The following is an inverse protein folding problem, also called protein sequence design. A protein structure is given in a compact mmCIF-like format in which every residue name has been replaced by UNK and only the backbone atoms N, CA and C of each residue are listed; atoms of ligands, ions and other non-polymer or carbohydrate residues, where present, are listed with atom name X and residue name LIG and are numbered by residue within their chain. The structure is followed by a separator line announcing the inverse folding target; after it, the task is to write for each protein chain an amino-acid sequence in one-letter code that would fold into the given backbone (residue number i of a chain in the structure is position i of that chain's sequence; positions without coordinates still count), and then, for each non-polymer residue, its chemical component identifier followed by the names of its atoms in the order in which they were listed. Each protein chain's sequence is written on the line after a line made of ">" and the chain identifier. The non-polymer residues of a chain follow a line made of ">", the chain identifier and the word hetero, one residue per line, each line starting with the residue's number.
data_IF_414795827936
#
_entry.id   IF_414795827936
#
_cell.length_a   1.000
_cell.length_b   1.000
_cell.length_c   1.000
_cell.angle_alpha   90.00
_cell.angle_beta   90.00
_cell.angle_gamma   90.00
#
_symmetry.space_group_name_H-M   'P 1'
#
loop_
_entity.id
_entity.type
_entity.pdbx_description
1 polymer ?
#
# COMPACT_ATOMS: atom_id res chain seq x y z
N UNK A 1 -21.73 -43.33 -23.30
CA UNK A 1 -21.03 -41.81 -23.72
C UNK A 1 -21.15 -41.26 -22.38
N UNK A 2 -20.03 -41.35 -21.06
CA UNK A 2 -19.74 -40.81 -20.14
C UNK A 2 -19.47 -39.49 -20.24
N UNK A 3 -20.55 -38.48 -19.72
CA UNK A 3 -19.90 -36.94 -19.80
C UNK A 3 -19.13 -36.44 -18.79
N UNK A 4 -18.29 -36.05 -19.51
CA UNK A 4 -17.03 -35.57 -18.63
C UNK A 4 -17.47 -33.90 -17.29
N UNK A 5 -17.39 -33.90 -16.43
CA UNK A 5 -17.61 -33.12 -15.60
C UNK A 5 -16.43 -31.68 -16.23
N UNK A 6 -17.36 -30.60 -16.41
CA UNK A 6 -16.99 -29.39 -16.14
C UNK A 6 -16.27 -29.28 -15.22
N UNK A 7 -14.91 -29.05 -14.89
CA UNK A 7 -14.53 -28.22 -13.86
C UNK A 7 -14.55 -26.61 -13.50
N UNK A 8 -15.42 -26.53 -12.53
CA UNK A 8 -16.04 -25.30 -12.07
C UNK A 8 -14.70 -24.42 -12.36
N UNK A 9 -14.51 -23.40 -13.00
CA UNK A 9 -12.80 -22.41 -12.35
C UNK A 9 -13.47 -22.02 -10.62
N UNK A 10 -13.04 -22.72 -9.61
CA UNK A 10 -13.20 -22.16 -8.38
C UNK A 10 -12.90 -20.57 -8.45
N UNK A 11 -13.50 -19.71 -8.58
CA UNK A 11 -13.96 -18.32 -8.35
C UNK A 11 -12.74 -17.81 -7.32
N UNK A 12 -11.43 -17.60 -7.34
CA UNK A 12 -10.63 -17.49 -5.90
C UNK A 12 -11.45 -16.28 -5.43
N UNK A 13 -11.80 -16.74 -3.84
CA UNK A 13 -13.00 -15.24 -3.63
C UNK A 13 -11.59 -14.42 -2.91
N UNK A 14 -11.61 -13.58 -3.25
CA UNK A 14 -10.55 -12.73 -2.73
C UNK A 14 -11.11 -12.46 -1.18
N UNK A 15 -9.65 -12.96 -0.43
CA UNK A 15 -9.45 -12.74 1.07
C UNK A 15 -8.76 -11.82 1.37
N UNK A 16 -9.04 -10.71 2.07
CA UNK A 16 -8.63 -9.54 2.71
C UNK A 16 -7.44 -10.00 3.50
N UNK A 17 -5.88 -9.66 3.45
CA UNK A 17 -5.16 -10.27 3.95
C UNK A 17 -5.17 -9.84 5.73
N UNK A 18 -4.23 -10.46 6.71
CA UNK A 18 -4.64 -10.27 8.39
C UNK A 18 -6.34 -9.81 8.74
N UNK A 19 -7.38 -9.80 7.77
CA UNK A 19 -8.67 -9.25 8.11
C UNK A 19 -8.64 -9.19 9.42
N UNK A 20 -8.91 -10.31 10.51
CA UNK A 20 -9.45 -10.31 12.10
C UNK A 20 -7.80 -9.92 12.57
N UNK A 21 -6.90 -10.41 12.11
CA UNK A 21 -6.11 -9.27 12.98
C UNK A 21 -5.65 -8.21 13.38
N UNK A 22 -6.26 -7.42 12.04
CA UNK A 22 -5.75 -6.00 11.62
C UNK A 22 -6.79 -5.55 12.71
N UNK A 23 -8.22 -5.98 12.80
CA UNK A 23 -9.30 -5.33 13.13
C UNK A 23 -9.48 -5.09 14.30
N UNK A 24 -9.20 -6.89 14.99
CA UNK A 24 -9.03 -6.98 16.28
C UNK A 24 -8.03 -6.15 17.32
N UNK A 25 -7.06 -5.77 16.28
CA UNK A 25 -5.91 -4.80 17.15
C UNK A 25 -5.84 -3.38 16.70
N UNK A 26 -7.09 -2.67 16.18
CA UNK A 26 -7.32 -1.82 15.31
C UNK A 26 -8.55 -1.35 16.84
N UNK A 27 -9.49 -2.20 16.64
CA UNK A 27 -10.71 -1.70 17.29
C UNK A 27 -10.65 -1.40 18.93
N UNK A 28 -10.38 -0.25 19.67
CA UNK A 28 -10.36 -0.21 21.27
C UNK A 28 -11.32 0.52 21.42
N UNK A 29 -12.53 1.29 20.65
CA UNK A 29 -13.62 1.28 21.35
C UNK A 29 -14.68 1.50 19.92
N UNK A 30 -15.71 0.33 20.65
CA UNK A 30 -16.97 0.26 19.89
C UNK A 30 -17.95 1.48 19.39
N UNK A 31 -17.72 2.45 20.02
CA UNK A 31 -18.35 3.54 19.76
C UNK A 31 -17.53 4.84 18.93
N UNK A 32 -16.25 4.41 18.64
CA UNK A 32 -15.12 5.33 17.89
C UNK A 32 -15.31 5.71 17.01
N UNK A 33 -14.76 6.61 15.60
CA UNK A 33 -14.51 6.90 14.68
C UNK A 33 -13.05 6.65 14.25
N UNK A 34 -13.54 5.48 13.02
CA UNK A 34 -12.11 4.81 12.53
C UNK A 34 -11.75 4.97 10.76
N UNK A 35 -10.86 5.22 10.58
CA UNK A 35 -10.22 5.15 9.14
C UNK A 35 -9.67 4.11 8.63
N UNK A 36 -10.18 3.84 7.39
CA UNK A 36 -9.04 2.84 6.53
C UNK A 36 -9.20 3.47 5.19
N UNK A 37 -7.76 3.41 5.23
CA UNK A 37 -7.20 4.67 4.40
C UNK A 37 -7.24 3.87 2.91
N UNK A 38 -7.47 2.44 2.79
CA UNK A 38 -7.66 1.45 1.42
C UNK A 38 -8.37 0.87 1.61
N UNK A 39 -9.69 1.19 1.38
CA UNK A 39 -11.37 0.85 0.88
C UNK A 39 -10.75 -0.50 0.46
N UNK A 40 -10.39 -0.52 -0.84
CA UNK A 40 -10.10 -1.94 -1.67
C UNK A 40 -11.79 -2.34 -1.87
N UNK A 41 -12.14 -3.47 -1.75
CA UNK A 41 -12.98 -4.08 -1.82
C UNK A 41 -13.92 -4.39 -0.44
N UNK A 42 -13.41 -3.09 0.32
CA UNK A 42 -14.22 -3.27 1.81
C UNK A 42 -14.24 -4.07 2.64
N UNK A 43 -12.98 -5.36 2.82
CA UNK A 43 -13.18 -6.69 3.44
C UNK A 43 -12.40 -6.05 4.99
N UNK A 44 -11.83 -5.12 5.12
CA UNK A 44 -11.57 -4.49 6.64
C UNK A 44 -12.47 -3.56 7.26
N UNK A 45 -13.54 -3.06 6.04
CA UNK A 45 -14.45 -1.96 6.23
C UNK A 45 -15.48 -2.79 6.75
N UNK A 46 -16.12 -3.54 6.17
CA UNK A 46 -17.04 -4.26 6.44
C UNK A 46 -17.06 -5.16 7.88
N UNK A 47 -15.26 -5.97 8.22
CA UNK A 47 -15.02 -6.04 9.18
C UNK A 47 -15.16 -5.56 10.84
N UNK A 48 -14.77 -4.07 10.60
CA UNK A 48 -15.38 -2.65 11.06
C UNK A 48 -16.48 -2.50 11.62
N UNK A 49 -17.49 -2.64 10.73
CA UNK A 49 -18.53 -2.12 10.66
C UNK A 49 -19.18 -3.46 11.38
N UNK A 50 -19.03 -4.32 11.49
CA UNK A 50 -19.72 -5.68 12.10
C UNK A 50 -18.77 -5.44 13.83
N UNK A 51 -17.91 -4.68 14.36
CA UNK A 51 -17.51 -5.06 15.86
C UNK A 51 -17.98 -3.17 15.95
N UNK A 52 -18.08 -2.16 15.54
CA UNK A 52 -18.66 -1.07 16.22
C UNK A 52 -20.04 -1.21 16.41
N UNK A 53 -20.42 -0.20 17.64
CA UNK A 53 -22.22 -0.07 17.94
C UNK A 53 -22.45 0.90 17.18
N UNK A 54 -24.13 1.42 17.38
CA UNK A 54 -24.40 2.17 16.68
C UNK A 54 -24.09 3.64 15.98
N UNK A 55 -23.48 3.88 17.25
CA UNK A 55 -22.51 4.89 17.56
C UNK A 55 -21.52 5.63 16.55
N UNK A 56 -20.37 4.02 16.42
CA UNK A 56 -19.12 3.80 15.76
C UNK A 56 -19.59 4.60 14.13
N UNK A 57 -18.57 4.91 13.15
CA UNK A 57 -18.07 5.42 12.40
C UNK A 57 -17.05 5.02 11.49
N UNK A 58 -17.04 4.58 9.88
CA UNK A 58 -15.87 4.67 9.71
C UNK A 58 -15.71 5.40 8.48
N UNK A 59 -15.21 6.15 8.42
CA UNK A 59 -14.64 6.92 7.00
C UNK A 59 -13.36 6.12 5.96
N UNK A 60 -13.86 5.65 4.88
CA UNK A 60 -13.29 4.83 4.16
C UNK A 60 -12.65 5.92 2.53
N UNK A 61 -11.18 5.46 2.64
CA UNK A 61 -11.01 6.40 1.14
C UNK A 61 -10.80 5.46 0.33
N UNK A 62 -10.42 5.69 -0.92
CA UNK A 62 -9.32 4.76 -2.18
C UNK A 62 -9.68 5.77 -3.25
N UNK A 63 -8.52 5.84 -3.51
CA UNK A 63 -8.05 5.97 -5.22
C UNK A 63 -8.49 6.00 -6.31
N UNK A 64 -8.86 4.31 -6.06
CA UNK A 64 -9.40 3.66 -7.48
C UNK A 64 -10.82 3.84 -7.62
N UNK A 65 -11.47 4.99 -8.70
CA UNK A 65 -12.78 4.65 -8.99
C UNK A 65 -13.41 3.48 -9.32
N UNK A 66 -13.05 2.09 -9.65
CA UNK A 66 -13.63 1.10 -9.16
C UNK A 66 -14.15 0.53 -7.78
N UNK A 67 -12.99 0.65 -6.78
CA UNK A 67 -13.14 0.68 -5.83
C UNK A 67 -14.31 1.68 -5.00
N UNK A 68 -14.30 2.36 -5.24
CA UNK A 68 -15.61 3.44 -5.15
C UNK A 68 -17.21 3.05 -5.68
N UNK A 69 -16.72 2.70 -6.83
CA UNK A 69 -18.16 2.29 -7.62
C UNK A 69 -18.16 0.81 -6.36
N UNK A 70 -17.43 -0.29 -6.49
CA UNK A 70 -18.03 -1.35 -6.05
C UNK A 70 -18.26 -0.97 -4.24
N UNK A 71 -17.75 0.10 -3.49
CA UNK A 71 -18.26 0.36 -2.50
C UNK A 71 -19.64 0.86 -2.20
N UNK A 72 -19.98 1.59 -3.20
CA UNK A 72 -21.32 2.51 -3.03
C UNK A 72 -22.51 1.67 -2.54
N UNK A 73 -23.03 0.32 -2.29
CA UNK A 73 -24.21 -0.72 -2.33
C UNK A 73 -23.65 -0.47 -0.86
N UNK A 74 -22.47 -0.79 -0.27
CA UNK A 74 -22.33 -1.08 1.24
C UNK A 74 -22.15 0.39 1.81
N UNK A 75 -22.09 1.75 1.30
CA UNK A 75 -22.14 3.11 1.84
C UNK A 75 -23.72 3.49 2.28
N UNK A 76 -24.68 2.96 1.25
CA UNK A 76 -25.82 3.17 0.90
C UNK A 76 -26.80 2.34 2.20
N UNK A 77 -25.82 1.38 2.27
CA UNK A 77 -27.12 0.03 3.18
C UNK A 77 -26.26 0.42 4.82
N UNK A 78 -25.10 1.28 5.00
CA UNK A 78 -24.89 1.35 6.26
C UNK A 78 -24.51 3.04 6.56
N UNK A 79 -25.30 3.63 7.18
CA UNK A 79 -25.17 5.14 7.30
C UNK A 79 -24.18 5.62 8.18
N UNK A 80 -23.26 3.77 9.23
CA UNK A 80 -21.58 4.89 10.06
C UNK A 80 -20.87 4.80 8.69
N UNK A 81 -20.69 4.22 7.45
CA UNK A 81 -19.58 4.29 6.04
C UNK A 81 -19.79 5.66 5.59
N UNK A 82 -18.87 6.52 5.80
CA UNK A 82 -18.23 7.53 4.29
C UNK A 82 -17.34 7.08 3.51
N UNK A 83 -17.66 7.04 2.40
CA UNK A 83 -16.81 6.44 1.56
C UNK A 83 -16.40 7.82 0.66
N UNK A 84 -15.15 7.82 0.80
CA UNK A 84 -14.50 8.57 -0.41
C UNK A 84 -13.65 8.83 -1.25
N UNK A 85 -13.74 9.35 -2.75
CA UNK A 85 -12.85 8.95 -3.79
C UNK A 85 -11.99 10.39 -3.45
N UNK A 86 -10.31 9.31 -3.04
CA UNK A 86 -9.17 10.61 -2.41
C UNK A 86 -7.99 9.07 -2.31
N UNK A 87 -6.65 10.27 -2.52
CA UNK A 87 -5.63 9.36 -2.71
C UNK A 87 -5.38 9.19 -0.75
N UNK A 88 -5.07 7.91 -0.38
CA UNK A 88 -4.86 8.14 1.49
C UNK A 88 -4.23 9.29 1.86
N UNK A 89 -2.94 9.67 1.47
CA UNK A 89 -2.14 10.86 1.62
C UNK A 89 -3.35 12.07 2.00
N UNK A 90 -4.69 12.08 1.86
CA UNK A 90 -5.57 13.40 1.62
C UNK A 90 -6.66 13.38 2.81
N UNK A 91 -6.25 11.90 3.67
CA UNK A 91 -7.18 12.06 5.09
C UNK A 91 -7.11 13.09 5.67
N UNK A 92 -6.30 13.84 5.97
CA UNK A 92 -6.26 15.09 6.77
C UNK A 92 -7.25 15.94 6.13
N UNK A 93 -7.33 16.23 5.25
CA UNK A 93 -8.20 17.06 3.91
C UNK A 93 -9.61 16.50 4.48
N UNK A 94 -9.74 15.27 4.02
CA UNK A 94 -10.88 14.80 4.38
C UNK A 94 -11.59 14.50 5.55
N UNK A 95 -10.67 14.52 6.69
CA UNK A 95 -11.32 14.29 7.92
C UNK A 95 -11.71 16.12 8.06
N UNK A 96 -10.49 16.93 8.01
CA UNK A 96 -11.28 18.50 7.74
C UNK A 96 -12.66 18.69 7.44
N UNK A 97 -12.99 18.37 5.97
CA UNK A 97 -14.51 18.04 5.47
C UNK A 97 -15.52 17.84 5.81
N UNK A 98 -15.67 16.92 6.60
CA UNK A 98 -16.25 15.86 7.58
C UNK A 98 -16.47 16.62 9.11
N UNK A 99 -15.35 17.38 9.67
CA UNK A 99 -15.29 18.34 11.26
C UNK A 99 -15.01 16.91 11.74
N UNK A 100 -14.19 16.19 11.62
CA UNK A 100 -13.68 15.05 12.39
C UNK A 100 -12.09 15.59 12.52
N UNK A 101 -11.77 16.06 13.65
CA UNK A 101 -10.75 16.32 14.11
C UNK A 101 -9.60 15.43 14.66
N UNK A 102 -10.38 14.58 15.08
CA UNK A 102 -9.15 12.81 15.42
C UNK A 102 -10.20 11.81 14.83
N UNK A 103 -9.42 10.53 15.06
CA UNK A 103 -10.16 9.09 14.83
C UNK A 103 -9.43 8.51 16.21
N UNK A 104 -10.02 7.07 16.18
CA UNK A 104 -9.55 5.82 17.47
C UNK A 104 -8.72 5.06 16.51
N UNK A 105 -8.63 4.83 15.39
CA UNK A 105 -7.93 3.79 14.86
C UNK A 105 -7.75 4.70 13.54
N UNK A 106 -6.32 4.01 12.61
CA UNK A 106 -6.09 4.53 10.95
C UNK A 106 -5.42 3.17 11.05
N UNK A 107 -6.56 2.12 9.61
CA UNK A 107 -5.53 1.06 9.19
C UNK A 107 -5.28 1.88 7.61
N UNK A 108 -4.16 1.09 7.25
CA UNK A 108 -3.41 0.89 5.88
C UNK A 108 -3.24 -0.38 5.58
N UNK A 109 -3.85 -0.62 4.13
CA UNK A 109 -3.74 -2.13 3.58
C UNK A 109 -2.90 -1.90 2.41
N UNK A 110 -1.78 -1.53 2.69
CA UNK A 110 -0.91 -0.87 1.39
C UNK A 110 -0.62 -1.85 0.19
N UNK A 111 -0.61 -1.66 -1.01
CA UNK A 111 0.09 -1.70 -2.39
C UNK A 111 -1.46 -2.06 -2.80
N UNK A 112 -0.91 -2.75 -4.09
CA UNK A 112 -2.28 -3.46 -4.88
C UNK A 112 -3.91 -4.64 -4.53
N UNK A 113 -4.59 -3.77 -5.03
CA UNK A 113 -6.16 -4.89 -4.61
C UNK A 113 -5.73 -6.28 -5.11
N UNK A 114 -7.08 -7.35 -5.29
CA UNK A 114 -6.73 -8.38 -6.11
C UNK A 114 -7.35 -7.99 -7.42
N UNK A 115 -8.27 -7.30 -7.59
CA UNK A 115 -8.92 -7.05 -8.90
C UNK A 115 -8.06 -6.09 -9.88
N UNK A 116 -7.14 -5.37 -9.06
CA UNK A 116 -5.91 -4.44 -9.90
C UNK A 116 -5.15 -5.26 -10.86
N UNK A 117 -4.48 -6.74 -10.06
CA UNK A 117 -4.08 -7.38 -10.48
C UNK A 117 -4.79 -8.81 -11.52
N UNK A 118 -6.11 -9.14 -11.02
CA UNK A 118 -7.11 -9.72 -11.85
C UNK A 118 -7.41 -9.27 -12.87
N UNK A 119 -7.53 -8.20 -13.02
CA UNK A 119 -8.36 -6.98 -14.52
C UNK A 119 -7.35 -6.74 -14.86
N UNK A 120 -6.54 -7.83 -15.83
CA UNK A 120 -5.83 -7.49 -16.89
C UNK A 120 -5.37 -6.76 -17.67
N UNK A 121 -6.92 -5.86 -18.44
CA UNK A 121 -6.41 -4.64 -19.03
C UNK A 121 -6.11 -3.18 -17.89
N UNK A 122 -5.79 -3.79 -16.85
CA UNK A 122 -4.96 -2.57 -15.36
C UNK A 122 -3.88 -2.49 -15.88
N UNK A 123 -3.34 -3.04 -16.25
CA UNK A 123 -1.77 -3.41 -16.75
C UNK A 123 -0.41 -3.62 -15.63
N UNK A 124 -1.13 -4.23 -14.66
CA UNK A 124 -0.63 -4.66 -13.09
C UNK A 124 0.41 -6.32 -13.41
N UNK A 125 -0.37 -6.76 -14.31
CA UNK A 125 0.28 -7.84 -14.18
C UNK A 125 1.24 -8.65 -15.78
N UNK A 126 1.81 -9.02 -15.65
CA UNK A 126 2.72 -9.65 -16.80
C UNK A 126 2.23 -10.83 -17.33
N UNK A 127 0.78 -11.63 -16.77
CA UNK A 127 0.38 -12.43 -16.92
C UNK A 127 -0.88 -12.87 -18.14
N UNK A 128 -0.52 -12.37 -18.59
CA UNK A 128 -1.71 -11.57 -19.67
C UNK A 128 -1.18 -10.65 -20.61
N UNK A 129 -1.68 -10.39 -21.68
CA UNK A 129 -1.01 -9.63 -22.42
C UNK A 129 -2.26 -8.04 -22.82
N UNK A 130 -2.07 -6.89 -21.84
CA UNK A 130 -2.72 -5.56 -21.89
C UNK A 130 -2.26 -4.61 -22.21
N UNK A 131 -3.11 -3.34 -22.48
CA UNK A 131 -2.09 -1.93 -22.26
C UNK A 131 -1.69 -1.72 -20.92
N UNK A 132 -0.02 -1.34 -20.90
CA UNK A 132 0.96 -0.51 -20.02
C UNK A 132 0.92 0.63 -19.32
N UNK A 133 -1.11 0.13 -18.46
CA UNK A 133 -1.37 1.30 -17.75
C UNK A 133 -0.78 1.63 -16.76
N UNK A 134 -1.41 0.69 -15.38
CA UNK A 134 -0.15 0.50 -14.00
C UNK A 134 -0.99 1.77 -13.19
N UNK A 135 -2.33 2.21 -13.97
CA UNK A 135 -2.67 3.47 -12.40
C UNK A 135 -3.56 2.82 -12.20
N UNK A 136 -3.81 3.42 -10.57
CA UNK A 136 -4.48 2.77 -9.64
C UNK A 136 -5.70 3.97 -9.65
N UNK A 137 -5.71 5.03 -9.48
CA UNK A 137 -6.80 6.00 -10.51
C UNK A 137 -6.46 6.23 -12.27
N UNK A 138 -7.65 5.60 -12.98
CA UNK A 138 -7.55 5.95 -14.54
C UNK A 138 -7.80 6.88 -15.17
N UNK A 139 -8.37 8.31 -13.96
CA UNK A 139 -9.25 9.58 -13.85
C UNK A 139 -7.74 10.51 -14.44
N UNK A 140 -6.64 9.78 -13.44
CA UNK A 140 -5.58 11.11 -14.19
C UNK A 140 -4.37 10.40 -13.76
N UNK A 141 -2.84 11.40 -14.23
CA UNK A 141 -1.60 11.08 -13.72
C UNK A 141 -1.20 10.05 -15.75
N UNK A 142 0.65 9.66 -15.37
CA UNK A 142 0.62 9.34 -16.83
C UNK A 142 0.48 7.44 -16.29
N UNK A 143 0.20 6.84 -17.29
CA UNK A 143 0.78 5.58 -17.36
C UNK A 143 1.81 5.11 -17.78
N UNK A 144 2.41 3.43 -17.15
CA UNK A 144 3.45 3.01 -17.28
C UNK A 144 4.11 3.40 -18.75
N UNK A 145 3.19 3.20 -19.95
CA UNK A 145 3.77 2.90 -21.17
C UNK A 145 4.21 4.66 -21.33
N UNK A 146 3.52 5.81 -20.99
CA UNK A 146 3.60 7.05 -20.88
C UNK A 146 4.75 7.89 -20.74
N UNK A 147 5.82 6.91 -19.05
CA UNK A 147 6.83 7.15 -18.84
C UNK A 147 7.67 6.70 -19.51
N UNK A 148 7.71 5.63 -19.96
CA UNK A 148 8.92 4.73 -20.25
C UNK A 148 8.87 5.60 -21.97
N UNK A 149 7.60 6.51 -22.86
CA UNK A 149 8.17 6.86 -23.90
C UNK A 149 8.88 8.20 -24.21
N UNK A 150 8.78 8.66 -22.43
CA UNK A 150 9.53 9.71 -22.32
C UNK A 150 10.81 10.28 -21.39
N UNK A 151 10.78 9.27 -20.27
CA UNK A 151 11.99 9.35 -19.99
C UNK A 151 13.18 9.09 -20.24
N UNK A 152 14.06 9.58 -19.50
CA UNK A 152 15.69 9.42 -20.35
C UNK A 152 16.17 7.53 -19.57
N UNK A 153 17.01 7.55 -19.65
CA UNK A 153 17.71 5.85 -19.68
C UNK A 153 18.29 6.37 -18.03
N UNK A 154 18.33 7.35 -17.53
CA UNK A 154 18.90 7.32 -15.83
C UNK A 154 17.58 7.35 -15.24
N UNK A 155 16.52 7.94 -15.81
CA UNK A 155 15.83 7.61 -14.93
C UNK A 155 15.18 6.72 -14.42
N UNK A 156 14.53 6.25 -15.94
CA UNK A 156 14.01 4.88 -15.95
C UNK A 156 15.12 3.74 -14.86
N UNK A 157 16.61 3.91 -14.96
CA UNK A 157 17.22 2.95 -14.42
C UNK A 157 17.18 3.50 -12.57
N UNK A 158 17.07 4.69 -12.73
CA UNK A 158 16.74 5.07 -11.27
C UNK A 158 15.41 4.71 -10.78
N UNK A 159 14.47 4.20 -11.33
CA UNK A 159 13.15 4.09 -11.08
C UNK A 159 13.19 2.62 -10.44
N UNK A 160 13.95 1.88 -11.50
CA UNK A 160 13.78 0.48 -11.83
C UNK A 160 14.71 -0.28 -10.36
N UNK A 161 15.89 0.59 -10.22
CA UNK A 161 16.86 0.32 -9.03
C UNK A 161 16.24 1.04 -7.58
N UNK A 162 15.69 1.38 -7.69
CA UNK A 162 15.03 2.29 -6.49
C UNK A 162 13.79 1.52 -5.80
N UNK A 163 13.20 1.39 -6.57
CA UNK A 163 11.63 1.05 -6.47
C UNK A 163 11.27 -0.29 -6.66
N UNK A 164 12.68 -1.25 -7.04
CA UNK A 164 12.69 -2.09 -7.42
C UNK A 164 13.59 -3.50 -7.18
N UNK A 165 14.53 -2.56 -6.42
CA UNK A 165 15.87 -3.42 -6.48
C UNK A 165 16.30 -4.67 -7.43
N UNK A 166 16.31 -3.64 -8.97
CA UNK A 166 16.39 -4.28 -10.21
C UNK A 166 17.61 -4.54 -10.27
N UNK A 167 18.87 -5.25 -10.15
CA UNK A 167 20.07 -5.05 -10.77
C UNK A 167 20.60 -5.25 -12.03
N UNK A 168 19.55 -5.45 -12.52
CA UNK A 168 19.55 -5.04 -14.38
C UNK A 168 19.25 -3.49 -14.82
N UNK A 169 19.09 -2.94 -13.91
CA UNK A 169 17.95 -1.51 -13.93
C UNK A 169 18.61 -1.30 -15.07
N UNK A 170 19.63 -0.78 -15.33
CA UNK A 170 20.37 0.12 -16.46
C UNK A 170 20.61 -0.28 -17.98
N UNK A 171 20.74 -1.86 -17.93
CA UNK A 171 20.35 -2.89 -19.27
C UNK A 171 19.19 -3.05 -19.42
N UNK A 172 18.04 -3.18 -18.58
CA UNK A 172 16.60 -2.57 -19.06
C UNK A 172 16.47 -1.64 -19.26
N UNK A 173 17.00 -0.12 -18.99
CA UNK A 173 16.48 1.14 -19.09
C UNK A 173 16.63 1.73 -20.39
N UNK A 174 18.32 0.84 -20.57
CA UNK A 174 18.83 1.20 -21.96
C UNK A 174 18.06 0.18 -23.39
N UNK A 175 17.92 -0.53 -23.26
CA UNK A 175 16.96 -1.75 -24.34
C UNK A 175 15.54 -0.82 -24.96
N UNK A 176 14.67 -0.52 -23.49
CA UNK A 176 13.66 0.23 -23.82
C UNK A 176 13.92 1.72 -24.19
N UNK A 177 14.99 2.52 -24.12
CA UNK A 177 15.41 3.48 -24.94
C UNK A 177 15.28 3.33 -26.23
N UNK A 178 16.28 2.45 -26.33
CA UNK A 178 16.28 2.29 -27.43
C UNK A 178 15.74 1.82 -28.63
N UNK A 179 14.54 0.67 -27.98
CA UNK A 179 13.61 0.11 -28.57
C UNK A 179 12.60 1.49 -29.01
N UNK A 180 12.69 2.23 -28.66
CA UNK A 180 11.60 3.59 -28.75
C UNK A 180 12.19 4.20 -29.49
N UNK A 181 13.30 4.82 -29.65
CA UNK A 181 14.26 5.36 -30.83
C UNK A 181 14.17 4.67 -32.21
N UNK A 182 13.79 3.70 -32.09
CA UNK A 182 13.81 2.92 -33.38
C UNK A 182 12.05 3.01 -34.14
N UNK A 183 11.30 3.47 -33.43
CA UNK A 183 9.85 4.12 -33.37
C UNK A 183 9.40 2.65 -32.88
N UNK A 184 9.51 1.96 -31.60
CA UNK A 184 9.29 1.10 -31.47
C UNK A 184 9.09 0.93 -29.71
N UNK A 185 8.27 2.10 -29.25
CA UNK A 185 7.86 1.94 -27.88
C UNK A 185 7.36 0.75 -26.92
N UNK A 186 7.93 0.67 -26.13
CA UNK A 186 6.54 -0.51 -25.23
C UNK A 186 5.70 0.06 -24.51
N UNK A 187 4.18 -0.50 -25.26
CA UNK A 187 3.15 -0.32 -24.60
C UNK A 187 2.24 -1.36 -24.22
N UNK A 188 2.75 -2.45 -24.07
CA UNK A 188 1.70 -3.76 -23.63
C UNK A 188 2.69 -4.16 -22.31
N UNK A 189 2.12 -5.08 -21.72
CA UNK A 189 2.47 -5.71 -20.10
C UNK A 189 3.62 -6.72 -20.53
N UNK A 190 3.28 -7.78 -21.90
CA UNK A 190 3.77 -8.50 -22.79
C UNK A 190 5.43 -8.26 -23.41
N UNK A 191 5.12 -7.29 -24.23
CA UNK A 191 6.52 -6.44 -24.41
C UNK A 191 7.15 -6.52 -23.34
N UNK A 192 6.73 -5.39 -22.48
CA UNK A 192 7.63 -5.10 -21.55
C UNK A 192 8.57 -6.47 -20.48
N UNK A 193 7.64 -7.70 -20.05
CA UNK A 193 8.11 -8.57 -19.61
C UNK A 193 8.83 -9.32 -20.75
N UNK A 194 9.12 -9.51 -22.11
CA UNK A 194 9.77 -10.06 -22.92
C UNK A 194 11.01 -9.52 -22.79
N UNK A 195 11.22 -7.87 -23.19
CA UNK A 195 12.32 -7.25 -23.21
C UNK A 195 12.99 -7.13 -21.73
N UNK A 196 12.32 -7.43 -20.80
CA UNK A 196 12.92 -7.49 -19.14
C UNK A 196 13.67 -8.73 -19.38
N UNK A 197 13.10 -10.09 -20.06
CA UNK A 197 13.54 -11.23 -20.09
C UNK A 197 14.40 -12.01 -20.43
N UNK A 198 14.89 -10.61 -21.75
CA UNK A 198 16.50 -10.82 -22.56
C UNK A 198 17.58 -10.03 -21.38
N UNK A 199 17.01 -8.77 -20.63
CA UNK A 199 18.01 -8.14 -20.30
C UNK A 199 18.64 -8.54 -19.31
N UNK A 200 17.77 -9.45 -18.36
CA UNK A 200 18.13 -9.88 -17.17
C UNK A 200 18.86 -11.49 -17.51
N UNK A 201 20.12 -11.72 -17.51
CA UNK A 201 21.08 -12.62 -17.39
C UNK A 201 21.16 -13.67 -16.34
N UNK A 202 21.08 -13.56 -14.68
CA UNK A 202 20.92 -13.89 -13.58
C UNK A 202 19.13 -14.20 -13.18
N UNK A 203 18.63 -15.36 -13.31
CA UNK A 203 17.18 -15.54 -12.85
C UNK A 203 17.54 -16.44 -10.97
N UNK A 204 16.96 -15.40 -10.42
CA UNK A 204 16.40 -16.01 -9.27
C UNK A 204 15.41 -17.09 -9.20
N UNK A 205 15.97 -18.36 -8.45
CA UNK A 205 14.81 -19.55 -8.81
C UNK A 205 13.29 -19.23 -8.01
N UNK A 206 12.84 -19.21 -8.64
CA UNK A 206 10.54 -19.17 -8.86
C UNK A 206 10.45 -17.78 -8.22
N UNK A 207 11.03 -16.88 -8.83
CA UNK A 207 10.62 -15.30 -9.24
C UNK A 207 10.68 -15.32 -10.80
N UNK A 208 9.88 -14.90 -11.40
CA UNK A 208 9.38 -13.92 -12.71
C UNK A 208 10.92 -13.06 -12.72
N UNK A 209 11.03 -12.63 -14.25
CA UNK A 209 12.43 -11.78 -13.69
C UNK A 209 11.55 -10.46 -13.99
N UNK A 210 10.45 -10.19 -14.46
CA UNK A 210 9.59 -8.80 -14.94
C UNK A 210 9.18 -8.55 -13.37
N UNK A 211 9.17 -9.10 -12.12
CA UNK A 211 8.71 -8.81 -10.92
C UNK A 211 8.84 -7.80 -10.58
N UNK A 212 10.17 -7.27 -10.40
CA UNK A 212 10.89 -6.50 -9.69
C UNK A 212 10.72 -4.99 -10.16
N UNK A 213 10.66 -5.32 -12.13
CA UNK A 213 10.25 -3.89 -12.63
C UNK A 213 9.04 -3.58 -13.25
N UNK A 214 8.12 -4.77 -13.00
CA UNK A 214 6.93 -3.69 -12.48
C UNK A 214 6.23 -3.75 -11.26
N UNK A 215 6.90 -4.07 -10.69
CA UNK A 215 6.62 -3.49 -9.14
C UNK A 215 7.40 -1.88 -9.14
N UNK A 216 8.40 -1.37 -9.28
CA UNK A 216 9.44 -0.62 -9.62
C UNK A 216 8.38 0.64 -10.24
N UNK A 217 7.56 0.10 -11.56
CA UNK A 217 6.87 0.73 -12.43
C UNK A 217 5.36 1.66 -12.16
N UNK A 218 4.73 0.35 -10.69
CA UNK A 218 3.57 0.36 -10.35
C UNK A 218 3.56 1.24 -8.94
N UNK A 219 4.66 1.20 -7.98
CA UNK A 219 5.29 2.02 -7.51
C UNK A 219 5.72 4.08 -7.61
N UNK A 220 6.25 3.99 -9.09
CA UNK A 220 6.41 4.92 -9.90
C UNK A 220 5.07 5.90 -10.19
N UNK A 221 4.25 5.02 -10.94
CA UNK A 221 3.36 5.64 -11.65
C UNK A 221 2.54 5.87 -10.90
N UNK A 222 2.20 5.53 -9.64
CA UNK A 222 0.98 5.57 -8.53
C UNK A 222 1.54 6.30 -7.11
N UNK A 223 3.23 6.80 -7.39
CA UNK A 223 3.91 7.68 -6.15
C UNK A 223 3.80 7.04 -4.70
N UNK A 224 3.63 5.81 -4.56
CA UNK A 224 3.12 4.96 -3.55
C UNK A 224 3.64 5.23 -2.01
N UNK A 225 5.54 5.39 -2.78
CA UNK A 225 6.34 5.75 -1.30
C UNK A 225 5.94 7.43 -0.60
N UNK A 226 5.92 8.32 -2.04
CA UNK A 226 5.39 10.11 -1.60
C UNK A 226 4.06 9.74 -0.76
N UNK A 227 2.99 9.38 -1.56
CA UNK A 227 1.62 9.11 -0.70
C UNK A 227 1.80 8.68 1.05
N UNK A 228 2.56 7.65 0.80
CA UNK A 228 2.45 7.34 2.03
C UNK A 228 3.45 8.09 3.45
N UNK A 229 4.65 8.68 2.95
CA UNK A 229 5.18 9.25 3.18
C UNK A 229 4.02 10.88 4.00
N UNK A 230 3.72 11.13 2.72
CA UNK A 230 2.36 12.16 3.44
C UNK A 230 1.32 11.87 4.29
N UNK A 231 1.24 10.75 4.15
CA UNK A 231 0.11 10.45 5.09
C UNK A 231 0.67 9.95 6.30
N UNK A 232 1.43 8.99 6.65
CA UNK A 232 2.46 9.33 8.07
C UNK A 232 2.69 10.51 8.70
N UNK A 233 3.34 11.59 8.00
CA UNK A 233 3.60 12.81 8.05
C UNK A 233 2.20 13.73 9.16
N UNK A 234 1.32 13.17 8.60
CA UNK A 234 -0.43 13.46 9.30
C UNK A 234 -0.58 12.59 10.47
N UNK A 235 -0.33 11.55 10.69
CA UNK A 235 -1.08 10.25 11.69
C UNK A 235 -1.00 10.90 13.13
N UNK A 236 0.21 11.80 13.39
CA UNK A 236 0.23 11.72 15.13
C UNK A 236 -0.60 13.23 15.35
N UNK A 237 -1.10 14.04 14.25
CA UNK A 237 -2.23 15.14 14.54
C UNK A 237 -3.46 14.72 14.05
N UNK A 238 -3.63 13.39 14.27
CA UNK A 238 -5.00 12.86 13.51
C UNK A 238 -5.60 11.89 13.94
N UNK A 239 -4.55 11.14 15.06
CA UNK A 239 -4.75 9.91 16.32
C UNK A 239 -5.29 10.30 17.39
N UNK A 240 -6.29 9.74 17.58
CA UNK A 240 -6.58 10.21 19.27
C UNK A 240 -5.71 9.31 20.18
N UNK A 241 -5.55 9.76 21.59
CA UNK A 241 -5.07 9.86 22.45
C UNK A 241 -5.55 8.16 22.71
N UNK A 242 -4.78 7.31 23.12
CA UNK A 242 -5.07 5.48 23.31
C UNK A 242 -5.58 5.34 21.61
N UNK A 243 -5.47 5.77 20.47
CA UNK A 243 -6.18 5.43 19.41
C UNK A 243 -4.64 4.08 18.45
N UNK A 244 -5.25 3.49 17.63
CA UNK A 244 -4.50 2.73 17.04
C UNK A 244 -4.00 2.79 15.44
N UNK A 245 -2.72 2.80 15.31
CA UNK A 245 -2.03 2.85 14.01
C UNK A 245 -2.04 1.04 13.40
N UNK A 246 -2.65 0.86 12.45
CA UNK A 246 -2.22 -0.28 12.19
C UNK A 246 -1.52 -0.33 10.60
N UNK A 247 -0.78 -0.90 9.78
CA UNK A 247 -0.46 -0.77 8.99
C UNK A 247 0.00 -2.20 8.35
N UNK A 248 -0.65 -2.67 7.06
CA UNK A 248 -0.27 -3.83 6.07
C UNK A 248 0.71 -3.40 5.38
N UNK A 249 2.00 -4.00 4.99
CA UNK A 249 3.01 -3.40 3.93
C UNK A 249 3.17 -4.98 2.96
N UNK A 250 3.27 -4.91 1.72
CA UNK A 250 3.52 -6.33 1.01
C UNK A 250 5.10 -5.81 0.55
N UNK A 251 5.46 -4.86 0.57
CA UNK A 251 7.62 -4.64 0.12
C UNK A 251 7.93 -3.89 1.19
N UNK A 252 9.49 -4.62 0.91
CA UNK A 252 10.63 -3.96 1.82
C UNK A 252 10.37 -2.63 2.12
N UNK A 253 10.22 -1.45 0.90
CA UNK A 253 10.17 0.16 1.23
C UNK A 253 9.06 0.81 1.84
N UNK A 254 8.02 0.02 1.90
CA UNK A 254 6.69 0.30 2.77
C UNK A 254 6.82 -0.45 4.36
N UNK A 255 7.36 -1.30 4.27
CA UNK A 255 7.54 -1.76 5.89
C UNK A 255 8.63 -0.60 6.24
N UNK A 256 10.11 -0.61 6.00
CA UNK A 256 10.91 0.26 6.35
C UNK A 256 10.54 1.46 6.54
N UNK A 257 9.98 2.18 5.76
CA UNK A 257 9.24 3.63 5.81
C UNK A 257 8.23 3.68 7.20
N UNK A 258 7.54 2.62 7.56
CA UNK A 258 6.88 2.39 8.35
C UNK A 258 7.10 2.04 9.84
N UNK A 259 8.42 0.91 9.60
CA UNK A 259 9.19 0.61 11.04
C UNK A 259 9.67 2.05 11.00
N UNK A 260 10.36 3.32 10.02
CA UNK A 260 11.27 4.50 10.61
C UNK A 260 10.57 5.77 11.26
N UNK A 261 8.94 5.29 10.88
CA UNK A 261 8.42 6.19 11.28
C UNK A 261 7.33 6.05 12.62
N UNK A 262 7.07 4.73 12.75
CA UNK A 262 6.69 3.94 14.70
C UNK A 262 7.87 4.43 15.26
N UNK A 263 9.29 3.86 14.55
CA UNK A 263 9.96 4.09 15.79
C UNK A 263 10.94 5.18 16.21
N UNK A 264 10.63 6.49 15.17
CA UNK A 264 11.10 7.66 15.44
C UNK A 264 10.17 8.45 16.47
N UNK A 265 8.53 8.01 16.32
CA UNK A 265 7.69 8.70 17.94
C UNK A 265 7.71 7.65 18.86
N UNK A 266 8.32 6.49 19.09
CA UNK A 266 8.43 5.05 19.90
C UNK A 266 9.46 5.83 20.88
N UNK A 267 10.76 6.12 20.38
CA UNK A 267 12.13 5.81 20.94
C UNK A 267 13.23 7.13 20.47
N UNK A 268 13.61 8.06 21.95
CA UNK A 268 14.72 8.79 21.35
C UNK A 268 15.60 8.47 20.16
N UNK A 269 16.32 9.62 19.34
CA UNK A 269 16.81 9.08 18.50
C UNK A 269 17.97 9.03 19.04
N UNK A 270 18.65 7.63 18.31
CA UNK A 270 20.52 7.51 18.79
C UNK A 270 21.22 8.94 18.82
N UNK A 271 22.14 9.04 19.34
CA UNK A 271 23.13 10.35 19.59
C UNK A 271 24.16 10.08 18.58
N UNK A 272 24.32 10.81 17.94
CA UNK A 272 25.68 10.54 16.75
C UNK A 272 26.76 10.61 17.80
N UNK A 273 28.53 9.40 17.45
CA UNK A 273 28.88 10.06 18.19
C UNK A 273 29.70 11.22 18.74
N UNK A 274 28.96 12.52 17.68
CA UNK A 274 30.02 13.89 18.12
C UNK A 274 28.87 14.37 19.00
N UNK A 275 27.64 14.58 19.64
CA UNK A 275 26.55 13.94 20.41
C UNK A 275 27.09 13.72 21.51
N UNK A 276 27.34 12.61 21.57
CA UNK A 276 28.04 12.08 22.93
C UNK A 276 29.05 12.45 23.69
N UNK A 277 29.73 13.50 23.12
CA UNK A 277 31.12 14.00 23.25
C UNK A 277 30.34 15.29 23.67
N UNK A 278 29.49 15.82 23.25
CA UNK A 278 29.42 17.16 23.54
C UNK A 278 28.68 17.67 25.28
N UNK A 279 29.10 18.85 26.10
CA UNK A 279 28.50 18.43 27.60
C UNK A 279 27.26 18.93 27.88
N UNK A 280 25.96 19.03 26.97
CA UNK A 280 24.82 19.06 26.82
C UNK A 280 24.38 18.10 26.70
N UNK A 281 23.21 17.88 27.94
CA UNK A 281 22.09 16.85 27.92
C UNK A 281 20.98 17.43 26.76
N UNK A 282 20.78 15.80 26.26
CA UNK A 282 19.68 15.90 25.15
C UNK A 282 18.28 16.31 25.46
N UNK A 283 17.87 17.10 24.93
CA UNK A 283 16.56 17.24 25.64
C UNK A 283 15.69 16.07 25.90
N UNK A 284 14.76 15.92 26.85
CA UNK A 284 14.23 14.95 27.32
C UNK A 284 12.75 14.56 26.17
N UNK A 285 13.13 13.53 25.42
CA UNK A 285 12.25 12.62 24.52
C UNK A 285 11.44 12.26 25.15
N UNK A 286 9.66 12.58 24.59
CA UNK A 286 8.55 12.53 25.19
C UNK A 286 8.09 11.13 23.80
N UNK A 287 7.89 9.93 24.01
CA UNK A 287 7.18 9.35 23.29
C UNK A 287 5.65 9.43 22.99
N UNK A 288 5.43 9.56 21.65
CA UNK A 288 4.20 9.83 21.25
C UNK A 288 3.16 8.26 20.46
N UNK A 289 4.37 7.43 20.50
CA UNK A 289 3.37 6.18 19.94
C UNK A 289 4.36 4.87 21.28
N UNK A 290 3.27 3.78 20.99
CA UNK A 290 3.73 2.85 21.86
C UNK A 290 3.85 1.38 20.98
N UNK A 291 4.59 1.01 20.44
CA UNK A 291 4.84 -0.44 19.72
C UNK A 291 4.56 -1.33 20.21
N UNK A 292 2.94 -2.07 19.47
CA UNK A 292 2.18 -3.26 20.11
C UNK A 292 2.76 -4.32 19.68
N UNK A 293 2.66 -4.49 18.31
CA UNK A 293 3.05 -5.89 17.17
C UNK A 293 3.80 -5.76 16.02
N UNK A 294 4.05 -6.51 15.90
CA UNK A 294 4.48 -7.26 14.71
C UNK A 294 4.01 -8.02 13.64
N UNK A 295 3.13 -8.40 12.98
CA UNK A 295 3.08 -9.81 12.33
C UNK A 295 2.80 -10.11 10.84
N UNK A 296 3.13 -11.42 10.72
CA UNK A 296 2.91 -12.10 9.59
C UNK A 296 1.47 -13.01 9.46
N UNK A 297 1.18 -13.16 7.90
CA UNK A 297 -0.37 -14.11 7.55
C UNK A 297 0.72 -15.66 8.28
N UNK A 298 -0.37 -16.14 9.02
CA UNK A 298 0.04 -17.70 9.17
C UNK A 298 -0.35 -18.73 7.94
N UNK A 299 0.75 -19.38 7.94
CA UNK A 299 0.77 -20.60 6.75
C UNK A 299 -0.56 -21.02 5.97
N UNK A 300 -1.56 -21.06 7.10
CA UNK A 300 -2.54 -21.07 6.58
C UNK A 300 -3.23 -20.35 5.70
N UNK A 301 -3.32 -19.37 5.86
CA UNK A 301 -3.63 -17.94 5.18
C UNK A 301 -2.78 -17.76 3.55
N UNK A 302 -1.61 -17.87 4.02
CA UNK A 302 -0.48 -17.96 3.17
C UNK A 302 -0.85 -19.24 2.01
N UNK A 303 -1.44 -20.57 2.11
CA UNK A 303 -1.66 -21.43 1.52
C UNK A 303 -2.82 -21.13 0.58
N UNK A 304 -3.80 -20.20 1.80
CA UNK A 304 -5.53 -20.39 0.86
C UNK A 304 -5.08 -18.80 -0.45
N UNK A 305 -4.14 -17.77 0.34
CA UNK A 305 -4.16 -16.32 -0.87
C UNK A 305 -2.52 -16.56 -0.57
N UNK A 306 -1.68 -16.81 -1.58
CA UNK A 306 -0.20 -16.86 -1.48
C UNK A 306 0.21 -15.47 -1.81
N UNK A 307 -0.88 -14.58 -2.07
CA UNK A 307 -0.24 -12.57 -1.98
C UNK A 307 0.14 -11.92 -0.91
N UNK A 308 -0.35 -12.97 0.26
CA UNK A 308 -0.31 -12.68 1.52
C UNK A 308 1.13 -12.76 1.87
N UNK A 309 2.03 -13.51 1.24
CA UNK A 309 3.30 -13.93 1.58
C UNK A 309 4.29 -13.22 2.42
N UNK A 310 4.28 -12.28 1.66
CA UNK A 310 5.15 -10.73 1.66
C UNK A 310 4.26 -9.96 2.89
N UNK A 311 3.42 -10.22 3.63
CA UNK A 311 2.74 -8.87 3.64
C UNK A 311 3.19 -8.65 5.67
N UNK A 312 3.46 -7.84 5.86
CA UNK A 312 4.18 -7.33 7.37
C UNK A 312 3.25 -6.38 7.96
N UNK A 313 2.52 -6.95 8.83
CA UNK A 313 1.66 -5.80 9.73
C UNK A 313 2.41 -5.00 10.56
N UNK A 314 1.85 -4.11 11.58
CA UNK A 314 2.66 -3.37 12.01
C UNK A 314 1.53 -2.50 12.92
N UNK A 315 1.05 -2.72 14.25
CA UNK A 315 0.65 -2.16 15.24
C UNK A 315 1.13 -1.49 16.32
N UNK A 316 0.86 0.12 16.26
CA UNK A 316 1.11 1.44 17.62
C UNK A 316 0.23 1.81 18.25
N UNK A 317 -0.03 1.92 19.06
CA UNK A 317 -0.69 2.77 19.79
C UNK A 317 -0.26 4.19 20.36
N UNK A 318 -1.08 5.30 19.93
CA UNK A 318 -0.84 6.68 20.27
C UNK A 318 -0.43 6.83 22.10
N UNK A 319 0.39 7.13 22.47
CA UNK A 319 0.35 8.10 23.85
C UNK A 319 -0.43 9.29 23.86
N UNK A 320 -0.73 9.58 25.24
CA UNK A 320 -1.01 10.85 25.45
C UNK A 320 -0.02 12.07 25.38
N UNK A 321 0.29 12.99 25.11
CA UNK A 321 0.65 13.70 25.33
C UNK A 321 0.97 14.18 26.87
N UNK A 322 2.44 14.08 26.63
CA UNK A 322 3.21 14.01 28.55
C UNK A 322 2.33 15.39 28.68
N UNK A 323 1.70 15.62 29.97
CA UNK A 323 1.67 17.35 30.32
C UNK A 323 3.16 17.56 30.46
N UNK A 324 3.09 18.77 30.24
CA UNK A 324 3.95 19.63 29.88
C UNK A 324 4.39 20.52 31.48
N UNK A 325 5.44 19.43 32.45
CA UNK A 325 5.78 19.77 33.76
C UNK A 325 6.29 20.93 33.96
#
# INVERSE_FOLDING_TARGET
>A
MPSTPVHAAATLQHRTVLLHEAVDRLVTDTAGIYLDATFGRGGHTRELLSRLAPAGRVVALDRDPQAIAAGRELAQADARLTLVHAPFSAFGEVLNGLEIASVRGMLFDLGVSSPQIDETRRGFSFRGDAPLDMRMDTTQGATAAQFLAEASVDEITRVLRDYGDERAAFPIAKALVARRERGEPVTRTAELAALVAQAVRSREAGQDPATRTFQALRIHVNAELAELEAALAQVMARLADGGRLVVISFHSLEDRMVKQFMASQARAPELTREQRRMPVEPAPFHPGLKLLAKLRPGPAEVGANPRARSAIMRVAERLPEAEAA
#
